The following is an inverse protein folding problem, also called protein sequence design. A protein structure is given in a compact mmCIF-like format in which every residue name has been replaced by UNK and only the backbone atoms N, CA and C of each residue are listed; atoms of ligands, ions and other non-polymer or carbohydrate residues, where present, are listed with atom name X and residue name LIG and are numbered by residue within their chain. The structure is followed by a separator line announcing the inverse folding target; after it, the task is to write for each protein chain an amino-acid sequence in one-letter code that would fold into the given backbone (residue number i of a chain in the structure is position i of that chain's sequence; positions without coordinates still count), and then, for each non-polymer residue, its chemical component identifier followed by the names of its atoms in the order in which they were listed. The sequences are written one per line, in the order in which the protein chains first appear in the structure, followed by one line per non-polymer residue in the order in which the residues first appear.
data_IF_575412915758
#
_entry.id   IF_575412915758
#
_cell.length_a   1.000
_cell.length_b   1.000
_cell.length_c   1.000
_cell.angle_alpha   90.00
_cell.angle_beta   90.00
_cell.angle_gamma   90.00
#
_symmetry.space_group_name_H-M   'P 1'
#
loop_
_entity.id
_entity.type
_entity.pdbx_description
1 polymer ?
#
# COMPACT_ATOMS: atom_id res chain seq x y z
N UNK A 1 3.42 -26.77 21.04
CA UNK A 1 3.30 -25.46 20.06
C UNK A 1 1.96 -25.56 19.17
N UNK A 2 1.40 -25.05 18.97
CA UNK A 2 -0.14 -25.38 18.60
C UNK A 2 0.13 -24.83 17.20
N UNK A 3 -1.24 -25.21 16.68
CA UNK A 3 -0.65 -25.04 14.75
C UNK A 3 -1.44 -23.54 15.13
N UNK A 4 -1.84 -22.67 15.87
CA UNK A 4 -2.97 -21.84 15.76
C UNK A 4 -1.80 -20.29 15.77
N UNK A 5 0.13 -20.47 16.08
CA UNK A 5 0.98 -19.39 15.86
C UNK A 5 0.91 -18.79 15.04
N UNK A 6 0.67 -19.11 13.33
CA UNK A 6 0.60 -18.36 12.23
C UNK A 6 -0.98 -17.46 11.94
N UNK A 7 -2.15 -18.27 12.29
CA UNK A 7 -3.36 -17.86 11.92
C UNK A 7 -3.81 -16.59 12.27
N UNK A 8 -3.47 -15.36 11.75
CA UNK A 8 -3.48 -14.14 12.42
C UNK A 8 -5.02 -14.41 12.12
N UNK A 9 -5.86 -13.73 13.25
CA UNK A 9 -6.95 -12.74 13.38
C UNK A 9 -7.07 -11.68 12.71
N UNK A 10 -7.63 -11.88 11.10
CA UNK A 10 -7.34 -10.78 10.13
C UNK A 10 -8.68 -10.36 10.65
N UNK A 11 -9.21 -9.08 11.09
CA UNK A 11 -10.17 -7.71 11.03
C UNK A 11 -10.80 -7.72 9.73
N UNK A 12 -11.97 -7.45 9.44
CA UNK A 12 -12.38 -6.71 8.58
C UNK A 12 -11.54 -5.68 7.84
N UNK A 13 -11.46 -4.29 8.33
CA UNK A 13 -10.88 -3.45 8.52
C UNK A 13 -9.13 -3.85 7.84
N UNK A 14 -8.60 -4.20 8.54
CA UNK A 14 -7.11 -5.06 7.50
C UNK A 14 -6.96 -5.74 6.59
N UNK A 15 -8.48 -6.44 6.42
CA UNK A 15 -8.87 -7.14 5.39
C UNK A 15 -8.40 -6.65 3.94
N UNK A 16 -9.70 -5.46 4.50
CA UNK A 16 -9.25 -4.19 3.42
C UNK A 16 -8.50 -3.54 3.18
N UNK A 17 -7.81 -3.23 3.97
CA UNK A 17 -6.29 -2.59 3.89
C UNK A 17 -5.24 -3.52 2.93
N UNK A 18 -4.83 -4.97 3.70
CA UNK A 18 -4.34 -6.04 2.82
C UNK A 18 -5.18 -5.99 1.00
N UNK A 19 -6.60 -5.74 1.09
CA UNK A 19 -6.96 -5.63 -0.53
C UNK A 19 -6.24 -4.58 -1.43
N UNK A 20 -6.37 -3.24 -0.21
CA UNK A 20 -6.31 -2.24 -1.34
C UNK A 20 -4.71 -1.95 -1.65
N UNK A 21 -4.15 -2.67 -0.14
CA UNK A 21 -2.49 -2.42 -0.90
C UNK A 21 -1.99 -3.42 -1.89
N UNK A 22 -2.72 -4.47 -1.98
CA UNK A 22 -2.58 -5.49 -3.04
C UNK A 22 -3.10 -4.65 -4.30
N UNK A 23 -4.05 -4.08 -4.45
CA UNK A 23 -4.64 -3.31 -5.89
C UNK A 23 -3.74 -2.25 -5.96
N UNK A 24 -2.98 -1.66 -5.04
CA UNK A 24 -2.02 -0.17 -5.63
C UNK A 24 -0.94 -0.75 -6.00
N UNK A 25 -0.39 -2.03 -5.61
CA UNK A 25 0.79 -3.24 -6.05
C UNK A 25 0.45 -3.37 -7.65
N UNK A 26 -0.72 -3.96 -7.88
CA UNK A 26 -1.22 -4.67 -9.52
C UNK A 26 -1.45 -3.08 -10.11
N UNK A 27 -1.73 -2.33 -9.95
CA UNK A 27 -1.91 -0.98 -10.77
C UNK A 27 -0.30 -0.60 -11.11
N UNK A 28 0.59 -0.47 -9.96
CA UNK A 28 1.38 -0.35 -10.48
C UNK A 28 2.49 -1.66 -11.14
N UNK A 29 2.28 -2.32 -10.76
CA UNK A 29 3.12 -3.80 -12.12
C UNK A 29 2.19 -3.82 -13.24
N UNK A 30 1.01 -3.52 -13.08
CA UNK A 30 0.33 -3.36 -14.55
C UNK A 30 1.14 -2.37 -15.69
N UNK A 31 1.21 -0.95 -14.87
CA UNK A 31 1.74 -0.23 -15.67
C UNK A 31 3.81 0.00 -15.76
N UNK A 32 4.12 -1.10 -14.74
CA UNK A 32 5.32 -1.21 -15.56
C UNK A 32 6.05 -2.57 -16.18
N UNK A 33 4.88 -3.34 -16.06
CA UNK A 33 4.97 -4.30 -17.06
C UNK A 33 4.09 -4.92 -18.19
N UNK A 34 3.19 -3.90 -18.26
CA UNK A 34 1.89 -4.75 -19.70
C UNK A 34 1.47 -3.14 -20.16
N UNK A 35 1.78 -2.24 -19.57
CA UNK A 35 1.09 -0.82 -20.49
C UNK A 35 1.49 -0.57 -21.07
N UNK A 36 1.54 -0.85 -22.72
CA UNK A 36 2.44 -0.11 -23.79
C UNK A 36 2.52 1.27 -23.81
N UNK A 37 1.57 2.26 -23.19
CA UNK A 37 1.68 3.88 -23.03
C UNK A 37 2.85 4.14 -21.95
N UNK A 38 3.31 3.49 -21.58
CA UNK A 38 4.06 3.66 -20.80
C UNK A 38 5.70 3.96 -21.14
N UNK A 39 6.43 5.26 -21.10
CA UNK A 39 7.77 5.04 -21.30
C UNK A 39 8.76 3.85 -20.65
N UNK A 40 9.67 3.70 -21.21
CA UNK A 40 10.51 2.74 -20.68
C UNK A 40 11.33 3.35 -19.78
N UNK A 41 11.67 4.62 -19.95
CA UNK A 41 12.14 4.98 -18.28
C UNK A 41 11.76 5.18 -17.31
N UNK A 42 10.01 5.21 -17.51
CA UNK A 42 9.27 4.96 -16.33
C UNK A 42 8.59 3.89 -15.80
N UNK A 43 9.04 2.64 -16.81
CA UNK A 43 8.53 1.49 -16.43
C UNK A 43 9.03 1.27 -15.25
N UNK A 44 10.45 0.93 -14.97
CA UNK A 44 11.64 0.54 -14.12
C UNK A 44 10.60 1.27 -12.73
N UNK A 45 10.29 2.57 -12.61
CA UNK A 45 9.80 2.90 -10.96
C UNK A 45 8.56 2.42 -10.99
N UNK A 46 7.62 2.40 -11.91
CA UNK A 46 6.22 1.65 -11.44
C UNK A 46 6.58 0.10 -11.29
N UNK A 47 7.88 -0.16 -11.44
CA UNK A 47 7.84 -1.88 -10.94
C UNK A 47 8.51 -1.86 -9.96
N UNK A 48 9.56 -0.76 -9.57
CA UNK A 48 10.09 -0.79 -8.06
C UNK A 48 8.60 -0.56 -7.29
N UNK A 49 7.52 0.18 -7.57
CA UNK A 49 6.68 0.96 -6.09
C UNK A 49 5.79 -0.04 -6.46
N UNK A 50 5.57 -1.13 -6.96
CA UNK A 50 4.38 -2.30 -7.10
C UNK A 50 5.40 -3.11 -6.48
N UNK A 51 6.48 -3.80 -6.97
CA UNK A 51 7.19 -4.71 -5.99
C UNK A 51 7.13 -3.98 -4.49
N UNK A 52 7.74 -2.74 -3.96
CA UNK A 52 7.62 -2.61 -2.79
C UNK A 52 6.13 -2.51 -1.42
N UNK A 53 4.75 -1.90 -2.36
CA UNK A 53 4.01 -2.55 -1.69
C UNK A 53 3.71 -3.93 -1.81
N UNK A 54 4.09 -4.57 -3.06
CA UNK A 54 4.02 -6.40 -2.90
C UNK A 54 4.77 -6.63 -1.47
N UNK A 55 6.09 -6.47 -1.21
CA UNK A 55 6.78 -6.84 -0.27
C UNK A 55 6.49 -6.39 1.15
N UNK A 56 6.02 -4.77 1.26
CA UNK A 56 4.80 -4.46 2.45
C UNK A 56 3.54 -5.36 2.78
N UNK A 57 2.97 -5.72 1.67
CA UNK A 57 1.85 -6.67 1.48
C UNK A 57 2.34 -8.42 2.49
N UNK A 58 3.46 -8.81 1.95
CA UNK A 58 4.20 -10.20 2.70
C UNK A 58 4.23 -9.78 3.70
N UNK A 59 5.37 -8.99 4.15
CA UNK A 59 5.51 -8.47 5.29
C UNK A 59 4.48 -8.23 6.23
N UNK A 60 3.50 -7.71 6.18
CA UNK A 60 2.21 -7.36 6.85
C UNK A 60 1.66 -8.38 7.23
N UNK A 61 1.81 -9.62 6.28
CA UNK A 61 0.96 -11.05 6.63
C UNK A 61 1.90 -11.34 8.45
N UNK A 62 2.78 -11.16 8.50
CA UNK A 62 3.88 -11.22 9.84
C UNK A 62 3.26 -10.41 10.87
N UNK A 63 3.74 -10.80 12.54
CA UNK A 63 3.40 -10.01 13.63
C UNK A 63 4.23 -8.66 13.42
N UNK A 64 5.80 -8.83 12.58
CA UNK A 64 6.62 -8.13 13.26
C UNK A 64 6.95 -7.07 12.24
N UNK A 65 7.38 -5.53 12.74
CA UNK A 65 6.73 -4.58 11.58
C UNK A 65 5.49 -3.48 11.97
N UNK A 66 4.41 -4.09 12.44
CA UNK A 66 3.00 -3.47 12.02
C UNK A 66 3.07 -1.78 12.29
N UNK A 67 3.35 -1.61 13.23
CA UNK A 67 2.72 0.48 13.02
C UNK A 67 3.72 0.80 12.10
N UNK A 68 4.97 0.47 12.54
CA UNK A 68 5.55 0.96 11.29
C UNK A 68 5.53 0.79 9.80
N UNK A 69 4.81 -0.29 9.76
CA UNK A 69 4.73 -0.80 7.94
C UNK A 69 3.27 0.27 7.57
N UNK A 70 2.17 0.66 8.70
CA UNK A 70 1.68 1.00 8.11
C UNK A 70 1.70 2.79 8.11
N UNK A 71 2.71 3.59 8.62
CA UNK A 71 3.53 4.98 8.88
C UNK A 71 4.02 4.72 8.12
N UNK A 72 4.49 4.14 7.42
CA UNK A 72 5.44 4.03 6.45
C UNK A 72 5.00 4.42 4.73
N UNK A 73 4.14 3.09 5.01
CA UNK A 73 3.10 3.14 3.73
C UNK A 73 1.97 3.90 3.73
N UNK A 74 2.07 4.80 4.71
CA UNK A 74 1.51 5.90 4.52
C UNK A 74 1.94 7.02 4.25
N UNK A 75 2.93 7.57 4.70
CA UNK A 75 4.04 8.53 4.10
C UNK A 75 4.73 8.07 2.27
N UNK A 76 4.86 6.93 2.46
CA UNK A 76 4.78 6.56 1.33
C UNK A 76 3.88 6.74 -0.04
N UNK A 77 2.61 6.80 -0.09
CA UNK A 77 1.47 6.76 -0.43
C UNK A 77 1.37 8.62 -0.64
N UNK A 78 1.56 9.15 0.60
CA UNK A 78 1.76 10.63 0.37
C UNK A 78 2.66 11.16 -1.02
N UNK A 79 4.19 10.74 -0.64
CA UNK A 79 5.01 11.29 -1.44
C UNK A 79 4.89 10.43 -2.85
N UNK A 80 4.49 9.64 -2.96
CA UNK A 80 3.72 9.16 -4.44
C UNK A 80 2.62 10.01 -4.91
N UNK A 81 1.72 10.27 -3.90
CA UNK A 81 0.51 11.26 -4.51
C UNK A 81 1.37 12.69 -4.92
N UNK A 82 1.68 13.33 -3.89
CA UNK A 82 2.70 14.28 -4.33
C UNK A 82 3.44 14.52 -5.60
N UNK A 83 4.32 13.35 -5.79
CA UNK A 83 5.05 13.30 -6.92
C UNK A 83 4.27 13.16 -8.52
N UNK A 84 2.93 12.35 -8.25
CA UNK A 84 1.91 12.18 -9.15
C UNK A 84 0.98 13.60 -9.32
N UNK A 85 0.83 14.36 -8.44
CA UNK A 85 -0.14 15.78 -8.70
C UNK A 85 1.15 16.70 -9.69
N UNK A 86 2.38 16.66 -9.14
CA UNK A 86 3.19 17.93 -10.11
C UNK A 86 3.50 17.17 -11.22
N UNK A 87 3.02 15.63 -11.08
CA UNK A 87 3.76 15.06 -12.41
C UNK A 87 2.66 15.47 -13.95
N UNK A 88 3.83 15.93 -15.37
CA UNK A 88 2.54 15.51 -16.49
C UNK A 88 1.68 14.58 -16.77
N UNK A 89 0.01 14.48 -16.41
CA UNK A 89 -1.04 13.59 -16.24
C UNK A 89 -0.88 12.64 -17.76
N UNK A 90 -0.27 11.80 -18.21
CA UNK A 90 -0.70 10.98 -19.63
C UNK A 90 -1.82 9.85 -19.61
N UNK A 91 -1.96 9.80 -18.13
CA UNK A 91 -3.32 8.84 -17.98
C UNK A 91 -4.49 9.29 -16.68
N UNK A 92 -5.02 10.07 -17.36
CA UNK A 92 -5.97 11.29 -16.04
C UNK A 92 -7.13 9.88 -15.61
N UNK A 93 -7.74 8.51 -15.98
CA UNK A 93 -8.92 7.88 -15.12
C UNK A 93 -7.50 6.81 -14.42
N UNK A 94 -6.43 6.82 -14.82
CA UNK A 94 -5.50 5.43 -14.24
C UNK A 94 -4.96 6.29 -12.88
N UNK A 95 -5.03 7.95 -13.11
CA UNK A 95 -4.34 8.37 -12.16
C UNK A 95 -5.80 9.09 -11.04
N UNK A 96 -6.90 9.17 -11.51
CA UNK A 96 -7.79 9.46 -10.65
C UNK A 96 -8.31 7.85 -9.86
N UNK A 97 -7.91 7.08 -10.45
CA UNK A 97 -8.35 5.50 -9.61
C UNK A 97 -7.31 5.38 -8.29
N UNK A 98 -6.19 5.87 -9.29
CA UNK A 98 -4.74 5.59 -7.89
C UNK A 98 -5.00 6.32 -7.22
N UNK A 99 -5.79 7.97 -7.44
CA UNK A 99 -5.74 8.34 -6.19
C UNK A 99 -7.13 8.25 -5.03
N UNK A 100 -7.87 7.76 -5.70
CA UNK A 100 -8.77 7.63 -4.47
C UNK A 100 -8.19 6.10 -3.58
N UNK A 101 -7.52 5.26 -4.38
CA UNK A 101 -7.05 4.08 -3.65
C UNK A 101 -6.24 4.26 -2.87
N UNK A 102 -5.46 5.08 -3.04
CA UNK A 102 -4.04 5.64 -2.40
C UNK A 102 -4.75 6.33 -1.32
N UNK A 103 -5.81 7.45 -1.31
CA UNK A 103 -6.28 8.01 -0.08
C UNK A 103 -6.81 7.06 0.98
N UNK A 104 -8.07 6.14 0.47
CA UNK A 104 -8.32 4.76 1.11
C UNK A 104 -7.12 4.11 1.94
N UNK A 105 -6.17 3.82 1.16
CA UNK A 105 -5.08 3.35 2.00
C UNK A 105 -4.19 4.28 2.81
N UNK A 106 -4.40 5.49 2.50
CA UNK A 106 -3.37 6.33 4.19
C UNK A 106 -4.41 6.67 4.74
N UNK A 107 -5.78 6.28 4.77
CA UNK A 107 -6.65 7.05 5.96
C UNK A 107 -6.82 5.46 6.42
N UNK A 108 -6.53 4.08 6.08
CA UNK A 108 -6.56 2.66 6.65
C UNK A 108 -5.43 2.92 7.87
N UNK A 109 -4.20 2.92 6.77
CA UNK A 109 -3.04 2.94 7.08
C UNK A 109 -2.96 3.98 8.67
N UNK A 110 -2.96 5.36 8.69
CA UNK A 110 -3.56 6.12 9.60
C UNK A 110 -4.48 5.43 11.10
N UNK A 111 -5.48 4.87 10.65
CA UNK A 111 -6.13 3.92 11.46
C UNK A 111 -5.97 2.98 11.90
N UNK A 112 -5.28 2.18 11.61
CA UNK A 112 -4.97 0.92 12.36
C UNK A 112 -3.29 1.04 12.93
N UNK A 113 -2.59 2.11 12.60
CA UNK A 113 -1.20 2.75 13.28
C UNK A 113 -2.42 3.39 14.67
N UNK A 114 -3.32 4.50 14.73
CA UNK A 114 -3.46 5.09 16.39
C UNK A 114 -4.21 3.98 16.81
N UNK A 115 -5.11 3.04 16.38
CA UNK A 115 -5.88 1.38 16.79
C UNK A 115 -4.54 0.57 17.54
N UNK A 116 -3.69 0.31 16.87
CA UNK A 116 -2.64 -0.33 17.73
C UNK A 116 -1.27 0.52 18.79
N UNK A 117 -1.37 1.23 18.69
CA UNK A 117 -0.51 2.27 19.45
C UNK A 117 -1.87 2.33 20.61
N UNK A 118 -2.92 2.93 20.27
CA UNK A 118 -3.71 3.35 21.39
C UNK A 118 -4.13 1.58 22.61
N UNK A 119 -4.08 0.66 22.11
CA UNK A 119 -3.69 -0.66 22.38
C UNK A 119 -2.22 -0.57 23.09
N UNK A 120 -1.48 -0.59 22.78
CA UNK A 120 -0.32 -0.57 23.23
C UNK A 120 -0.18 0.09 24.62
N UNK A 121 -0.48 1.09 24.94
CA UNK A 121 -0.58 2.35 26.27
C UNK A 121 -1.25 1.59 27.25
N UNK A 122 -2.46 0.73 26.84
CA UNK A 122 -3.82 0.83 27.60
C UNK A 122 -3.70 -0.96 28.04
N UNK A 123 -2.59 -1.68 27.83
CA UNK A 123 -2.00 -2.91 28.36
C UNK A 123 -1.29 -2.90 29.00
#
# INVERSE_FOLDING_TARGET
MTPDGFARDIGPLETLFLCVTLAIAGIHLYLGLIEPGVPEARSGQFVLIGSAFLVGFLLRLTPLWQPVLYLLGAAFALFLGAVWLFGRVEFFLIGVLTGITSTVFIALALYLFVREESRSVSG
#
